data_IF_611452074899
#
_entry.id   IF_611452074899
#
_cell.length_a   1.000
_cell.length_b   1.000
_cell.length_c   1.000
_cell.angle_alpha   90.00
_cell.angle_beta   90.00
_cell.angle_gamma   90.00
#
_symmetry.space_group_name_H-M   'P 1'
#
loop_
_entity.id
_entity.type
_entity.pdbx_description
1 polymer ?
#
# COMPACT_ATOMS: atom_id res chain seq x y z
N UNK A 1 -26.26 -12.38 -19.28
CA UNK A 1 -24.94 -12.43 -18.24
C UNK A 1 -24.99 -13.98 -17.24
N UNK A 2 -23.80 -14.06 -18.07
CA UNK A 2 -23.71 -15.89 -18.06
C UNK A 2 -22.60 -15.79 -16.72
N UNK A 3 -22.60 -16.28 -15.52
CA UNK A 3 -21.63 -16.38 -14.26
C UNK A 3 -20.69 -17.53 -15.02
N UNK A 4 -19.97 -17.22 -15.80
CA UNK A 4 -19.15 -18.16 -15.76
C UNK A 4 -18.45 -19.25 -14.66
N UNK A 5 -19.01 -20.23 -14.10
CA UNK A 5 -18.69 -21.23 -13.46
C UNK A 5 -18.22 -22.36 -13.56
N UNK A 6 -16.79 -21.71 -13.04
CA UNK A 6 -15.85 -22.41 -13.14
C UNK A 6 -15.12 -24.25 -12.74
N UNK A 7 -16.85 -24.96 -12.60
CA UNK A 7 -16.68 -26.27 -12.42
C UNK A 7 -16.54 -26.96 -13.54
N UNK A 8 -17.11 -26.72 -14.58
CA UNK A 8 -17.02 -27.35 -15.52
C UNK A 8 -15.99 -27.16 -16.29
N UNK A 9 -14.78 -26.78 -16.31
CA UNK A 9 -13.63 -27.21 -16.97
C UNK A 9 -12.71 -28.11 -16.67
N UNK A 10 -13.35 -29.48 -15.78
CA UNK A 10 -12.60 -30.99 -15.37
C UNK A 10 -12.18 -31.14 -16.55
N UNK A 11 -11.18 -31.34 -17.39
CA UNK A 11 -10.34 -31.95 -18.47
C UNK A 11 -9.07 -32.07 -17.82
N UNK A 12 -8.27 -33.27 -17.50
CA UNK A 12 -7.40 -33.71 -17.02
C UNK A 12 -5.98 -33.04 -17.66
N UNK A 13 -5.91 -32.19 -18.68
CA UNK A 13 -4.89 -31.62 -19.61
C UNK A 13 -4.83 -30.04 -18.64
N UNK A 14 -5.88 -29.71 -18.03
CA UNK A 14 -6.06 -28.10 -17.66
C UNK A 14 -5.22 -28.35 -15.87
N UNK A 15 -5.36 -29.65 -15.49
CA UNK A 15 -4.24 -29.63 -14.59
C UNK A 15 -3.30 -29.94 -14.31
N UNK A 16 -2.61 -30.46 -15.59
CA UNK A 16 -1.20 -30.55 -15.68
C UNK A 16 -0.56 -29.67 -16.20
N UNK A 17 -1.27 -28.71 -16.88
CA UNK A 17 -0.72 -26.86 -17.03
C UNK A 17 -0.21 -25.72 -15.86
N UNK A 18 -1.75 -26.11 -14.77
CA UNK A 18 -1.58 -25.65 -13.57
C UNK A 18 -0.73 -25.92 -12.83
N UNK A 19 -0.08 -27.42 -12.64
CA UNK A 19 1.04 -27.90 -12.33
C UNK A 19 1.99 -27.41 -12.52
N UNK A 20 2.31 -26.89 -14.17
CA UNK A 20 3.64 -26.86 -14.62
C UNK A 20 3.96 -25.43 -14.25
N UNK A 21 2.55 -24.41 -14.36
CA UNK A 21 2.74 -23.26 -14.19
C UNK A 21 2.73 -22.50 -12.36
N UNK A 22 1.96 -23.56 -11.57
CA UNK A 22 2.36 -23.37 -10.08
C UNK A 22 3.80 -23.84 -9.80
N UNK A 23 4.17 -24.85 -10.23
CA UNK A 23 5.59 -25.47 -9.94
C UNK A 23 6.95 -24.41 -10.50
N UNK A 24 6.55 -23.62 -11.47
CA UNK A 24 7.64 -22.82 -11.62
C UNK A 24 7.29 -21.71 -11.29
N UNK A 25 6.09 -21.15 -10.86
CA UNK A 25 6.23 -20.18 -9.81
C UNK A 25 6.82 -20.09 -8.65
N UNK A 26 6.41 -21.37 -7.97
CA UNK A 26 7.06 -21.53 -6.97
C UNK A 26 8.66 -21.71 -7.14
N UNK A 27 8.98 -22.18 -7.76
CA UNK A 27 10.53 -22.42 -8.54
C UNK A 27 11.31 -20.70 -8.49
N UNK A 28 10.72 -19.97 -8.71
CA UNK A 28 10.95 -18.60 -9.46
C UNK A 28 10.87 -17.68 -7.50
N UNK A 29 9.48 -18.25 -6.54
CA UNK A 29 9.65 -17.11 -5.83
C UNK A 29 10.60 -18.06 -4.84
N UNK A 30 11.20 -19.17 -4.79
CA UNK A 30 12.05 -19.85 -3.76
C UNK A 30 13.73 -18.71 -4.28
N UNK A 31 13.44 -18.98 -5.80
CA UNK A 31 14.97 -19.07 -6.00
C UNK A 31 15.59 -17.37 -5.74
N UNK A 32 14.17 -16.49 -5.81
CA UNK A 32 14.43 -14.75 -5.40
C UNK A 32 14.10 -14.72 -4.31
N UNK A 33 13.76 -15.23 -3.24
CA UNK A 33 13.53 -15.26 -2.24
C UNK A 33 14.46 -15.23 -1.15
N UNK A 34 15.75 -16.55 -1.39
CA UNK A 34 16.52 -16.74 -0.91
C UNK A 34 17.68 -15.68 -1.39
N UNK A 35 17.60 -15.04 -2.69
CA UNK A 35 18.97 -13.89 -2.97
C UNK A 35 18.25 -12.38 -2.16
N UNK A 36 17.35 -12.39 -2.22
CA UNK A 36 16.99 -11.05 -1.26
C UNK A 36 16.37 -11.47 0.08
N UNK A 37 17.30 -12.22 0.75
CA UNK A 37 17.23 -12.80 1.85
C UNK A 37 15.78 -13.14 2.56
N UNK A 38 15.09 -13.08 1.95
CA UNK A 38 13.25 -13.66 2.58
C UNK A 38 13.36 -15.47 3.05
N UNK A 39 14.44 -15.94 3.80
CA UNK A 39 14.69 -17.12 4.01
C UNK A 39 13.38 -17.66 4.43
N UNK A 40 12.41 -17.24 5.13
CA UNK A 40 11.07 -17.81 5.60
C UNK A 40 9.96 -18.16 4.51
N UNK A 41 9.94 -17.27 3.45
CA UNK A 41 9.34 -17.51 2.49
C UNK A 41 9.35 -18.38 1.59
N UNK A 42 11.05 -18.04 1.21
CA UNK A 42 12.03 -19.66 0.66
C UNK A 42 12.15 -21.00 0.43
N UNK A 43 11.70 -21.14 2.00
CA UNK A 43 11.25 -22.45 3.05
C UNK A 43 9.98 -23.14 2.55
N UNK A 44 9.24 -22.13 3.06
CA UNK A 44 7.77 -22.34 2.89
C UNK A 44 7.60 -22.74 1.25
N UNK A 45 8.31 -22.19 0.33
CA UNK A 45 8.20 -22.16 -1.26
C UNK A 45 8.94 -23.35 -1.74
N UNK A 46 9.71 -23.98 -1.12
CA UNK A 46 10.66 -25.32 -1.04
C UNK A 46 9.86 -26.45 -0.97
N UNK A 47 9.27 -26.26 0.65
CA UNK A 47 8.33 -27.12 1.22
C UNK A 47 7.17 -27.56 0.24
N UNK A 48 6.60 -26.52 -0.61
CA UNK A 48 5.97 -27.32 -1.40
C UNK A 48 5.88 -27.67 -2.55
N UNK A 49 7.07 -27.38 -3.04
CA UNK A 49 7.82 -27.78 -4.15
C UNK A 49 8.20 -29.25 -3.79
N UNK A 50 8.57 -30.14 -2.73
CA UNK A 50 8.51 -30.96 -2.59
C UNK A 50 7.39 -32.49 -2.88
N UNK A 51 6.15 -31.55 -2.63
CA UNK A 51 5.12 -32.15 -3.22
C UNK A 51 5.10 -32.61 -4.52
N UNK A 52 5.67 -31.91 -5.66
CA UNK A 52 5.33 -31.83 -7.17
C UNK A 52 6.79 -32.36 -7.79
N UNK A 53 6.20 -32.64 -9.12
CA UNK A 53 7.16 -33.20 -10.17
C UNK A 53 8.09 -32.31 -10.58
N UNK A 54 9.66 -32.67 -10.41
CA UNK A 54 10.63 -31.17 -10.61
C UNK A 54 11.53 -32.01 -11.70
N UNK A 55 11.37 -31.76 -12.92
CA UNK A 55 12.18 -32.17 -14.20
C UNK A 55 14.01 -32.13 -13.62
N UNK A 56 14.17 -33.10 -13.96
CA UNK A 56 15.75 -33.29 -13.46
C UNK A 56 16.64 -32.47 -13.72
N UNK A 57 17.04 -31.46 -14.67
CA UNK A 57 17.46 -30.41 -14.60
C UNK A 57 17.88 -29.56 -14.12
N UNK A 58 16.58 -29.11 -12.63
CA UNK A 58 16.75 -28.70 -11.74
C UNK A 58 16.86 -29.02 -10.28
N UNK A 59 16.44 -30.57 -10.22
CA UNK A 59 16.66 -31.21 -8.93
C UNK A 59 18.03 -30.43 -7.81
N UNK A 60 19.46 -30.88 -8.65
CA UNK A 60 20.54 -30.51 -7.95
C UNK A 60 20.70 -29.14 -7.34
N UNK A 61 20.01 -28.29 -8.59
CA UNK A 61 20.38 -26.68 -8.46
C UNK A 61 19.22 -26.49 -7.13
N UNK A 62 17.84 -26.55 -7.16
CA UNK A 62 17.40 -26.83 -5.92
C UNK A 62 17.49 -27.39 -5.14
N UNK A 63 17.92 -28.97 -4.96
CA UNK A 63 18.17 -29.42 -3.29
C UNK A 63 19.19 -28.73 -2.42
N UNK A 64 20.22 -28.41 -3.50
CA UNK A 64 21.78 -27.13 -2.85
C UNK A 64 20.98 -26.18 -2.03
N UNK A 65 19.99 -25.30 -2.99
CA UNK A 65 18.86 -24.38 -2.35
C UNK A 65 18.61 -23.69 -1.75
N UNK A 66 17.94 -25.65 -1.16
CA UNK A 66 16.82 -26.09 0.25
C UNK A 66 17.63 -25.91 0.83
N UNK A 67 19.22 -26.95 1.03
CA UNK A 67 20.06 -26.85 1.95
C UNK A 67 20.39 -25.66 2.38
N UNK A 68 20.46 -24.77 1.26
CA UNK A 68 21.38 -23.24 1.82
C UNK A 68 20.31 -22.55 2.26
N UNK A 69 19.09 -22.87 2.11
CA UNK A 69 17.86 -22.08 3.21
C UNK A 69 17.51 -22.62 4.15
N UNK A 70 17.73 -23.90 4.56
CA UNK A 70 18.11 -24.58 6.03
C UNK A 70 19.37 -24.28 6.71
N UNK A 71 19.98 -23.92 6.42
CA UNK A 71 20.86 -23.07 7.52
C UNK A 71 20.67 -21.67 8.07
N UNK A 72 20.25 -20.92 7.27
CA UNK A 72 19.63 -19.78 7.72
C UNK A 72 19.08 -19.81 8.77
N UNK A 73 18.70 -18.54 9.09
CA UNK A 73 17.87 -17.84 10.18
C UNK A 73 16.63 -18.03 9.77
N UNK A 74 15.13 -18.30 10.85
CA UNK A 74 13.52 -18.63 9.65
C UNK A 74 13.12 -17.10 10.26
N UNK A 75 13.80 -16.42 9.63
CA UNK A 75 13.14 -14.70 9.34
C UNK A 75 13.19 -14.46 7.99
N UNK A 76 12.42 -13.62 7.37
CA UNK A 76 12.83 -12.61 6.09
C UNK A 76 13.50 -11.59 6.19
N UNK A 77 14.53 -11.15 5.42
CA UNK A 77 15.01 -9.37 5.28
C UNK A 77 13.89 -8.32 5.95
N UNK A 78 14.58 -7.74 6.41
CA UNK A 78 13.30 -6.51 7.30
C UNK A 78 13.00 -5.36 6.00
N UNK A 79 13.90 -5.40 5.12
CA UNK A 79 13.84 -4.35 4.02
C UNK A 79 12.64 -4.91 3.53
N UNK A 80 12.41 -5.93 3.08
CA UNK A 80 10.98 -6.69 2.62
C UNK A 80 9.91 -6.81 3.09
N UNK A 81 9.81 -6.40 4.50
CA UNK A 81 8.42 -6.50 5.28
C UNK A 81 7.73 -5.07 5.24
N UNK A 82 6.46 -5.61 4.58
CA UNK A 82 5.28 -4.18 4.47
C UNK A 82 5.11 -3.76 5.74
N UNK A 83 4.73 -3.02 6.07
CA UNK A 83 4.51 -2.01 7.39
C UNK A 83 3.16 -1.60 6.55
N UNK A 84 1.97 -1.28 7.16
CA UNK A 84 0.63 -0.84 7.08
C UNK A 84 0.57 0.43 7.62
N UNK A 85 0.69 1.18 7.08
CA UNK A 85 0.23 2.85 7.38
C UNK A 85 -0.58 3.06 8.20
N UNK A 86 -1.82 2.70 8.25
CA UNK A 86 -3.04 2.38 9.05
C UNK A 86 -2.79 2.36 10.50
N UNK A 87 -1.58 1.29 10.89
CA UNK A 87 -1.74 0.80 12.55
C UNK A 87 0.00 0.29 13.04
N UNK A 88 0.77 0.77 11.59
CA UNK A 88 2.04 0.71 11.67
C UNK A 88 2.48 -0.65 12.05
N UNK A 89 1.89 -1.72 11.90
CA UNK A 89 2.34 -3.00 11.76
C UNK A 89 2.84 -3.61 10.57
N UNK A 90 3.84 -4.22 11.35
CA UNK A 90 4.51 -5.24 10.34
C UNK A 90 3.98 -6.15 9.58
N UNK A 91 3.98 -6.62 8.49
CA UNK A 91 2.84 -7.92 7.82
C UNK A 91 4.53 -8.97 7.23
N UNK A 92 3.79 -10.15 7.55
CA UNK A 92 4.42 -10.83 6.91
C UNK A 92 4.32 -11.38 5.09
N UNK A 93 5.54 -11.32 4.57
CA UNK A 93 5.41 -11.51 3.00
C UNK A 93 3.90 -12.71 2.30
N UNK A 94 4.04 -13.69 3.22
CA UNK A 94 3.35 -14.83 2.92
C UNK A 94 1.93 -14.44 4.01
N UNK A 95 0.76 -14.08 3.72
CA UNK A 95 0.07 -14.11 4.55
C UNK A 95 -1.70 -14.66 3.54
N UNK A 96 -1.89 -15.69 4.59
CA UNK A 96 -3.26 -16.41 4.12
C UNK A 96 -4.70 -15.73 4.15
N UNK A 97 -4.40 -14.77 4.56
CA UNK A 97 -6.07 -13.83 3.95
C UNK A 97 -5.42 -12.60 3.19
N UNK A 98 -4.39 -12.71 1.94
CA UNK A 98 -4.23 -12.62 1.45
C UNK A 98 -3.64 -10.73 1.39
N UNK A 99 -3.72 -9.38 0.19
CA UNK A 99 -2.96 -8.58 0.27
C UNK A 99 -3.48 -7.80 1.43
N UNK A 100 -3.53 -8.20 2.77
CA UNK A 100 -4.27 -7.15 3.71
C UNK A 100 -3.47 -7.13 4.97
N UNK A 101 -3.53 -5.89 5.55
CA UNK A 101 -2.87 -6.14 7.24
C UNK A 101 -3.10 -6.86 8.42
N UNK A 102 -2.72 -8.23 8.82
CA UNK A 102 -2.96 -8.72 9.67
C UNK A 102 -3.90 -8.22 10.83
N UNK A 103 -3.67 -7.07 10.99
CA UNK A 103 -4.09 -6.49 12.22
C UNK A 103 -5.29 -6.18 11.50
N UNK A 104 -5.13 -4.72 10.84
CA UNK A 104 -6.71 -3.33 10.86
C UNK A 104 -7.26 -3.90 9.83
N UNK A 105 -6.88 -5.37 8.69
CA UNK A 105 -7.31 -6.11 7.59
C UNK A 105 -7.53 -4.73 6.57
N UNK A 106 -6.58 -3.86 6.62
CA UNK A 106 -6.47 -2.87 5.74
C UNK A 106 -6.18 -3.56 4.38
N UNK A 107 -6.73 -3.25 3.20
CA UNK A 107 -6.04 -3.60 2.01
C UNK A 107 -4.68 -2.83 1.67
N UNK A 108 -3.76 -3.64 1.34
CA UNK A 108 -2.25 -2.69 0.52
C UNK A 108 -2.93 -2.23 -0.82
N UNK A 109 -2.33 -0.72 -0.73
CA UNK A 109 -2.37 -0.20 -2.00
C UNK A 109 -0.90 0.00 -1.86
N UNK A 110 0.02 -0.98 -3.43
CA UNK A 110 1.04 -0.84 -3.86
C UNK A 110 1.34 0.28 -4.67
N UNK A 111 2.62 0.86 -4.93
CA UNK A 111 3.06 1.21 -6.35
C UNK A 111 2.76 0.64 -7.68
N UNK A 112 2.50 0.99 -8.71
CA UNK A 112 1.90 -0.29 -9.42
C UNK A 112 3.76 -0.11 -10.71
N UNK A 113 4.40 0.78 -10.14
CA UNK A 113 5.88 0.54 -10.91
C UNK A 113 7.00 -0.53 -9.74
N UNK A 114 6.80 -0.01 -8.25
CA UNK A 114 8.12 -0.69 -7.63
C UNK A 114 7.00 -1.79 -6.85
N UNK A 115 6.19 -1.72 -7.01
CA UNK A 115 5.31 -3.04 -5.48
C UNK A 115 5.97 -2.24 -4.13
N UNK A 116 5.87 -1.52 -3.93
CA UNK A 116 6.18 -0.79 -2.88
C UNK A 116 4.51 -0.15 -2.07
N UNK A 117 4.56 -0.31 -0.73
CA UNK A 117 3.35 -0.13 0.01
C UNK A 117 3.61 1.29 -0.09
N UNK A 118 2.00 2.20 -0.48
CA UNK A 118 1.86 3.39 -0.56
C UNK A 118 1.05 3.96 0.37
N UNK A 119 1.77 4.83 1.26
CA UNK A 119 0.74 5.84 2.54
C UNK A 119 -0.36 6.40 1.88
N UNK A 120 -1.16 5.28 1.50
CA UNK A 120 -2.56 5.43 1.17
C UNK A 120 -3.90 4.79 1.56
N UNK A 121 -4.90 5.64 2.27
CA UNK A 121 -5.63 4.91 3.36
C UNK A 121 -7.36 5.47 2.49
N UNK A 122 -7.68 4.36 1.90
CA UNK A 122 -9.38 4.46 1.35
C UNK A 122 -10.02 4.63 2.23
N UNK A 123 -10.55 5.79 1.99
CA UNK A 123 -11.97 6.14 2.75
C UNK A 123 -12.89 6.60 1.88
N UNK A 124 -14.38 5.93 2.88
CA UNK A 124 -15.81 6.42 2.28
C UNK A 124 -16.55 7.37 2.69
N UNK A 125 -17.03 8.19 2.14
CA UNK A 125 -18.18 9.40 2.11
C UNK A 125 -19.73 8.82 3.39
N UNK A 126 -20.10 9.57 4.24
CA UNK A 126 -20.81 9.71 4.72
C UNK A 126 -22.40 9.45 3.73
N UNK A 127 -23.52 8.56 3.99
CA UNK A 127 -24.51 8.45 3.35
C UNK A 127 -25.00 9.70 2.51
N UNK A 128 -25.15 11.03 3.40
CA UNK A 128 -25.53 12.17 2.92
C UNK A 128 -24.81 12.90 2.08
N UNK A 129 -23.99 12.73 2.06
CA UNK A 129 -22.79 13.54 0.93
C UNK A 129 -22.78 12.91 -0.38
N UNK A 130 -23.03 13.81 -1.39
CA UNK A 130 -22.77 13.48 -2.84
C UNK A 130 -21.15 13.39 -3.01
N UNK A 131 -20.52 12.80 -4.28
CA UNK A 131 -19.59 12.87 -4.58
C UNK A 131 -18.88 14.43 -5.40
N UNK A 132 -19.99 14.80 -5.95
CA UNK A 132 -19.59 16.79 -6.01
C UNK A 132 -19.42 17.51 -5.14
N UNK A 133 -20.35 17.09 -3.80
CA UNK A 133 -20.08 17.86 -2.66
C UNK A 133 -18.93 17.77 -1.70
N UNK A 134 -18.49 16.36 -1.71
CA UNK A 134 -17.04 15.82 -1.40
C UNK A 134 -16.03 16.37 -1.75
N UNK A 135 -16.08 16.38 -3.16
CA UNK A 135 -14.67 17.68 -4.08
C UNK A 135 -15.15 18.91 -3.47
N UNK A 136 -15.72 19.61 -3.63
CA UNK A 136 -15.88 21.01 -3.40
C UNK A 136 -15.86 21.47 -1.95
N UNK A 137 -16.37 20.31 -0.81
CA UNK A 137 -15.51 20.47 0.27
C UNK A 137 -13.75 20.40 0.65
N UNK A 138 -13.18 19.63 0.09
CA UNK A 138 -11.83 19.13 -0.28
C UNK A 138 -10.86 20.57 -0.74
N UNK A 139 -11.89 20.59 -1.95
CA UNK A 139 -11.18 22.09 -2.60
C UNK A 139 -11.37 23.69 -2.10
N UNK A 140 -11.85 23.70 -0.89
CA UNK A 140 -11.81 24.48 -0.12
C UNK A 140 -10.88 24.72 1.20
N UNK A 141 -9.63 25.21 0.47
CA UNK A 141 -8.41 25.08 1.07
C UNK A 141 -8.99 26.52 2.39
N UNK A 142 -8.96 25.69 3.93
CA UNK A 142 -8.74 26.93 4.83
C UNK A 142 -7.36 27.30 5.07
N UNK A 143 -6.83 28.36 4.75
CA UNK A 143 -5.83 28.69 5.31
C UNK A 143 -5.26 28.67 6.82
N UNK A 144 -4.26 27.55 6.81
CA UNK A 144 -3.68 27.09 8.10
C UNK A 144 -3.09 28.38 8.74
N UNK A 145 -3.98 28.91 9.46
CA UNK A 145 -3.21 29.81 10.69
C UNK A 145 -1.89 29.46 11.28
N UNK A 146 -0.81 30.12 10.79
CA UNK A 146 0.41 29.98 10.86
C UNK A 146 0.34 30.77 12.37
N UNK A 147 0.07 29.66 13.24
CA UNK A 147 0.39 30.04 14.97
C UNK A 147 1.55 31.10 15.36
N UNK A 148 2.09 32.36 14.77
CA UNK A 148 2.87 31.88 15.30
C UNK A 148 3.43 31.65 16.86
N UNK A 149 4.52 31.35 17.29
CA UNK A 149 5.20 30.58 18.46
C UNK A 149 5.54 31.92 18.97
N UNK A 150 4.93 32.24 19.98
CA UNK A 150 5.19 33.65 20.19
C UNK A 150 6.56 33.98 21.08
N UNK A 151 7.50 33.43 20.93
CA UNK A 151 8.78 33.84 21.58
C UNK A 151 8.60 35.01 23.06
N UNK A 152 8.20 34.05 23.85
CA UNK A 152 8.39 35.67 25.21
C UNK A 152 9.71 34.74 26.03
N UNK A 153 10.14 35.88 25.87
CA UNK A 153 11.36 36.18 26.42
C UNK A 153 10.94 36.98 27.92
N UNK A 154 11.49 36.31 28.94
CA UNK A 154 11.10 36.81 30.46
C UNK A 154 12.87 37.32 30.99
N UNK A 155 12.82 38.69 30.68
CA UNK A 155 14.49 39.16 31.77
C UNK A 155 14.19 39.54 33.42
N UNK A 156 14.62 38.56 33.95
CA UNK A 156 15.07 38.98 35.69
C UNK A 156 16.21 38.45 35.59
N UNK A 157 17.01 39.98 35.98
CA UNK A 157 18.49 40.07 37.08
C UNK A 157 19.20 38.99 36.55
N UNK A 158 20.29 39.25 36.04
CA UNK A 158 21.95 38.31 35.74
C UNK A 158 21.29 36.94 35.39
N UNK A 159 20.46 36.28 34.67
CA UNK A 159 20.44 35.09 34.36
C UNK A 159 19.50 35.08 33.26
N UNK A 160 19.81 34.60 32.25
CA UNK A 160 19.05 34.67 30.84
C UNK A 160 18.94 32.98 30.86
N UNK A 161 17.86 32.28 31.32
CA UNK A 161 17.53 31.21 31.43
C UNK A 161 16.27 30.77 29.93
N UNK A 162 17.13 30.13 28.93
CA UNK A 162 16.17 29.67 27.87
C UNK A 162 15.58 28.38 28.81
N UNK A 163 13.92 28.39 28.84
CA UNK A 163 12.77 27.39 29.06
C UNK A 163 12.47 26.91 27.58
N UNK A 164 12.93 25.94 27.25
CA UNK A 164 12.16 25.64 26.24
C UNK A 164 11.08 24.60 26.96
N UNK A 165 9.93 25.27 26.77
CA UNK A 165 8.80 24.49 27.96
C UNK A 165 8.54 23.59 26.82
N UNK A 166 8.86 21.91 26.56
CA UNK A 166 8.45 21.21 26.23
C UNK A 166 7.28 20.88 26.73
N UNK A 167 6.46 21.91 26.41
CA UNK A 167 4.61 21.27 26.38
C UNK A 167 4.63 20.22 25.06
N UNK A 168 4.58 19.16 25.15
CA UNK A 168 3.78 18.39 24.17
C UNK A 168 2.70 18.57 23.19
N UNK A 169 2.71 20.12 23.10
CA UNK A 169 1.32 20.49 22.62
C UNK A 169 1.60 19.23 21.00
N UNK A 170 0.95 18.37 21.42
CA UNK A 170 0.18 17.24 20.51
C UNK A 170 0.01 17.97 19.08
N UNK A 171 0.21 17.75 18.06
CA UNK A 171 -0.44 17.91 17.02
C UNK A 171 -1.33 17.86 16.37
N UNK A 172 -2.49 18.77 17.39
CA UNK A 172 -4.24 18.32 17.12
C UNK A 172 -4.31 17.34 16.52
N UNK A 173 -4.39 16.14 17.17
CA UNK A 173 -4.81 14.75 16.09
C UNK A 173 -5.87 15.05 15.47
N UNK A 174 -5.14 15.46 13.85
CA UNK A 174 -6.25 15.41 12.79
C UNK A 174 -7.56 14.62 13.04
N UNK A 175 -8.55 15.54 12.70
CA UNK A 175 -9.76 14.59 12.96
C UNK A 175 -10.00 13.24 11.92
N UNK A 176 -8.93 13.19 10.85
CA UNK A 176 -8.86 11.99 10.23
C UNK A 176 -7.89 10.91 10.85
N UNK A 177 -6.81 11.23 11.39
CA UNK A 177 -6.49 10.27 12.20
C UNK A 177 -7.12 10.09 13.65
N UNK A 178 -7.18 10.83 13.85
CA UNK A 178 -8.35 9.68 15.00
C UNK A 178 -9.55 8.86 14.78
N UNK A 179 -9.88 9.22 13.28
CA UNK A 179 -10.60 7.95 12.84
C UNK A 179 -9.74 6.26 12.60
N UNK A 180 -9.12 6.68 12.43
CA UNK A 180 -8.08 5.83 12.34
C UNK A 180 -7.55 4.65 13.18
N UNK A 181 -8.00 5.24 14.59
CA UNK A 181 -8.23 4.70 15.47
C UNK A 181 -9.21 3.31 15.16
N UNK A 182 -8.58 2.14 15.55
CA UNK A 182 -9.03 0.49 15.20
C UNK A 182 -9.09 -0.14 16.70
N UNK A 183 -10.14 -0.74 17.31
CA UNK A 183 -10.52 -1.44 18.35
C UNK A 183 -10.46 -2.69 17.76
N UNK A 184 -8.99 -3.26 17.60
CA UNK A 184 -8.76 -4.53 17.98
C UNK A 184 -9.84 -5.91 17.43
N UNK A 185 -10.64 -5.10 16.14
CA UNK A 185 -11.12 -6.34 15.39
C UNK A 185 -11.03 -7.25 14.82
N UNK A 186 -11.36 -8.07 14.25
CA UNK A 186 -10.99 -9.56 13.42
C UNK A 186 -11.10 -9.28 11.83
N UNK A 187 -12.17 -8.16 11.50
CA UNK A 187 -13.10 -7.88 10.17
C UNK A 187 -12.61 -6.17 9.95
N UNK A 188 -12.36 -6.13 9.08
CA UNK A 188 -12.07 -4.78 8.37
C UNK A 188 -12.71 -3.52 8.84
N UNK A 189 -12.94 -2.54 8.85
CA UNK A 189 -13.77 -1.33 9.71
C UNK A 189 -13.21 -0.77 7.96
N UNK A 190 -13.88 0.16 7.52
CA UNK A 190 -13.50 1.60 6.68
C UNK A 190 -14.13 2.23 7.59
N UNK A 191 -12.58 3.33 6.62
CA UNK A 191 -12.75 4.75 7.42
C UNK A 191 -13.88 5.40 6.82
N UNK A 192 -15.16 6.13 7.44
CA UNK A 192 -15.88 7.01 7.10
C UNK A 192 -15.80 8.29 7.72
N UNK A 193 -16.00 9.54 6.57
CA UNK A 193 -15.62 10.77 7.22
C UNK A 193 -17.01 11.25 6.32
N UNK A 194 -16.87 12.52 7.42
CA UNK A 194 -17.73 13.46 7.55
C UNK A 194 -17.98 14.64 7.05
N UNK A 195 -18.93 15.42 6.52
CA UNK A 195 -18.01 17.12 6.26
C UNK A 195 -17.42 17.84 6.90
N UNK A 196 -17.15 17.73 8.24
CA UNK A 196 -16.26 18.58 9.01
C UNK A 196 -15.04 17.88 8.66
N UNK A 197 -14.64 16.26 8.80
CA UNK A 197 -13.64 16.07 8.26
C UNK A 197 -12.85 16.11 7.00
N UNK A 198 -13.87 16.54 5.66
CA UNK A 198 -13.79 16.27 4.72
C UNK A 198 -12.78 17.89 4.43
N UNK A 199 -13.33 19.07 4.82
CA UNK A 199 -13.29 20.14 5.02
C UNK A 199 -11.77 20.69 6.18
N UNK A 200 -11.76 19.33 6.71
CA UNK A 200 -10.35 19.35 7.13
C UNK A 200 -9.24 18.79 6.38
N UNK A 201 -9.11 18.63 5.43
CA UNK A 201 -8.36 17.72 4.47
C UNK A 201 -7.72 18.65 3.32
N UNK A 202 -6.87 18.39 2.88
CA UNK A 202 -5.83 19.39 2.05
C UNK A 202 -6.53 18.57 0.40
N UNK A 203 -6.46 19.24 -0.29
CA UNK A 203 -6.68 18.64 -1.73
C UNK A 203 -5.63 17.89 -2.40
N UNK A 204 -3.91 18.50 -1.67
CA UNK A 204 -2.87 17.72 -1.84
C UNK A 204 -2.69 16.45 -1.43
N UNK A 205 -2.97 15.81 -0.25
CA UNK A 205 -3.17 14.56 0.04
C UNK A 205 -4.32 13.61 -0.26
N UNK A 206 -5.53 14.32 -0.99
CA UNK A 206 -6.50 13.19 -1.61
C UNK A 206 -6.19 12.86 -2.67
N UNK A 207 -5.98 11.56 -3.01
CA UNK A 207 -6.64 11.34 -4.41
C UNK A 207 -8.00 10.84 -4.88
N UNK A 208 -8.20 11.03 -5.89
CA UNK A 208 -9.90 10.70 -6.09
C UNK A 208 -9.61 10.00 -7.86
N UNK A 209 -10.43 8.78 -7.53
CA UNK A 209 -10.87 8.14 -8.99
C UNK A 209 -12.24 8.18 -9.14
N UNK A 210 -11.83 8.84 -10.36
CA UNK A 210 -13.66 9.50 -10.80
C UNK A 210 -13.89 7.91 -11.79
N UNK A 211 -14.27 7.26 -11.23
CA UNK A 211 -14.91 6.15 -12.47
C UNK A 211 -16.17 6.71 -12.75
N UNK A 212 -16.25 6.11 -14.22
CA UNK A 212 -17.06 6.80 -15.24
C UNK A 212 -18.65 5.32 -14.84
N UNK A 213 -19.86 6.03 -14.38
CA UNK A 213 -20.97 5.25 -14.28
C UNK A 213 -21.14 3.85 -15.12
N UNK A 214 -21.12 2.81 -14.13
CA UNK A 214 -21.70 2.76 -12.80
C UNK A 214 -21.26 2.88 -11.76
N UNK A 215 -19.60 2.83 -11.80
CA UNK A 215 -18.98 2.17 -10.71
C UNK A 215 -18.94 3.63 -9.94
N UNK A 216 -18.87 3.47 -8.21
CA UNK A 216 -18.58 4.87 -7.52
C UNK A 216 -17.48 5.11 -7.31
N UNK A 217 -17.14 6.32 -7.43
CA UNK A 217 -16.10 7.12 -6.98
C UNK A 217 -15.04 6.68 -5.51
N UNK A 218 -13.93 6.41 -5.57
CA UNK A 218 -12.74 5.72 -4.59
C UNK A 218 -11.97 7.49 -3.87
N UNK A 219 -12.18 7.21 -2.80
CA UNK A 219 -11.08 8.35 -2.21
C UNK A 219 -9.89 7.77 -1.32
N UNK A 220 -9.09 8.43 -1.31
CA UNK A 220 -8.09 8.11 -0.58
C UNK A 220 -6.86 9.23 -0.60
N UNK A 221 -6.84 9.12 0.87
CA UNK A 221 -5.85 9.56 1.63
C UNK A 221 -4.36 9.60 2.27
N UNK A 222 -3.79 10.45 1.82
CA UNK A 222 -2.37 10.23 1.95
C UNK A 222 -2.19 10.65 3.49
N UNK A 223 -1.20 9.54 3.81
CA UNK A 223 -0.78 9.87 5.44
C UNK A 223 0.71 10.32 5.80
N UNK A 224 1.12 10.41 4.73
CA UNK A 224 2.60 10.82 4.77
C UNK A 224 2.83 12.08 3.60
N UNK A 225 2.37 13.60 4.18
CA UNK A 225 2.29 14.86 2.92
C UNK A 225 4.06 14.40 2.27
N UNK A 226 5.28 14.14 2.64
CA UNK A 226 6.34 14.29 2.46
C UNK A 226 6.93 12.99 1.49
N UNK A 227 5.84 11.80 0.84
CA UNK A 227 5.85 10.91 0.26
C UNK A 227 4.80 11.25 -1.00
N UNK A 228 5.63 12.37 -1.77
CA UNK A 228 4.71 12.24 -3.10
C UNK A 228 4.42 10.73 -3.89
N UNK A 229 2.96 11.04 -4.74
CA UNK A 229 2.11 10.28 -5.30
C UNK A 229 1.93 10.78 -6.36
N UNK A 230 1.52 10.10 -7.66
CA UNK A 230 0.93 10.24 -8.39
C UNK A 230 -0.07 8.88 -9.19
N UNK A 231 -0.89 9.84 -9.47
CA UNK A 231 -2.24 8.75 -10.06
C UNK A 231 -1.82 9.17 -11.31
N UNK A 232 -2.27 7.98 -12.07
CA UNK A 232 -2.41 7.83 -13.74
C UNK A 232 -3.69 8.47 -14.54
N UNK A 233 -3.72 9.26 -15.06
CA UNK A 233 -5.47 10.02 -15.30
C UNK A 233 -6.48 9.02 -16.15
N UNK A 234 -5.40 8.07 -17.01
CA UNK A 234 -6.20 6.80 -17.61
C UNK A 234 -6.30 5.59 -16.91
N UNK A 235 -5.49 4.84 -16.44
CA UNK A 235 -5.75 3.75 -15.42
C UNK A 235 -6.20 3.78 -14.04
N UNK A 236 -5.84 4.68 -13.60
CA UNK A 236 -5.66 5.18 -12.00
C UNK A 236 -5.44 4.35 -11.20
N UNK A 237 -4.02 3.94 -11.60
CA UNK A 237 -3.35 3.32 -10.75
C UNK A 237 -1.90 4.29 -10.44
N UNK A 238 -1.97 4.14 -8.88
CA UNK A 238 -0.88 5.17 -8.14
C UNK A 238 0.63 4.51 -8.46
N UNK A 239 1.44 5.36 -8.23
CA UNK A 239 2.87 5.47 -8.37
C UNK A 239 3.30 6.56 -7.36
N UNK A 240 4.90 6.15 -6.70
CA UNK A 240 5.68 7.31 -6.37
C UNK A 240 5.75 8.12 -7.42
N UNK A 241 5.92 9.14 -6.92
CA UNK A 241 6.06 10.32 -8.14
C UNK A 241 7.20 10.14 -8.94
N UNK A 242 8.51 10.33 -7.94
CA UNK A 242 9.40 10.33 -8.80
C UNK A 242 9.72 9.40 -9.66
N UNK A 243 9.12 7.78 -9.34
CA UNK A 243 9.66 6.62 -10.14
C UNK A 243 8.78 6.82 -11.46
N UNK A 244 6.99 7.30 -11.39
CA UNK A 244 6.49 7.86 -12.23
C UNK A 244 6.79 8.73 -13.03
N UNK A 245 7.56 9.96 -13.15
CA UNK A 245 7.88 10.69 -13.71
C UNK A 245 9.33 10.21 -14.61
N UNK A 246 10.04 9.87 -13.77
CA UNK A 246 10.89 9.01 -14.40
C UNK A 246 10.81 7.64 -15.33
N UNK A 247 9.84 6.70 -15.30
CA UNK A 247 9.47 6.05 -15.91
C UNK A 247 8.76 6.53 -17.42
N UNK A 248 8.21 7.45 -17.21
CA UNK A 248 7.40 8.54 -18.56
C UNK A 248 8.35 9.29 -19.09
N UNK A 249 9.30 9.80 -18.50
CA UNK A 249 10.63 10.39 -19.14
C UNK A 249 11.23 9.84 -19.93
N UNK A 250 11.38 7.95 -20.03
CA UNK A 250 12.12 7.02 -20.25
C UNK A 250 11.23 6.41 -21.41
N UNK A 251 9.86 6.53 -21.12
CA UNK A 251 8.96 5.76 -21.90
C UNK A 251 7.85 6.42 -22.94
N UNK A 252 7.72 8.07 -22.45
CA UNK A 252 7.03 8.73 -22.85
C UNK A 252 5.61 8.27 -22.79
N UNK A 253 5.67 6.87 -22.31
CA UNK A 253 3.64 6.85 -22.14
C UNK A 253 3.61 6.07 -19.96
N UNK A 254 2.81 6.22 -20.01
CA UNK A 254 2.17 5.66 -18.26
C UNK A 254 3.09 4.40 -18.42
N UNK A 255 3.69 3.87 -17.36
CA UNK A 255 4.53 2.33 -17.35
C UNK A 255 3.61 1.22 -17.06
N UNK A 256 2.00 1.60 -16.58
CA UNK A 256 0.93 0.29 -15.88
C UNK A 256 0.94 0.03 -17.45
N UNK A 257 0.00 1.25 -17.74
CA UNK A 257 -1.20 1.44 -18.74
C UNK A 257 -0.87 1.60 -20.29
N UNK A 258 0.27 1.87 -20.39
CA UNK A 258 1.24 2.38 -21.79
C UNK A 258 0.38 3.51 -22.73
N UNK A 259 -0.46 3.99 -22.29
CA UNK A 259 -0.49 5.18 -22.56
C UNK A 259 0.29 6.30 -23.22
N UNK A 260 0.12 7.14 -23.87
CA UNK A 260 1.34 7.66 -24.31
C UNK A 260 0.68 9.37 -23.29
N UNK A 261 1.53 10.24 -23.13
CA UNK A 261 1.09 11.53 -22.41
C UNK A 261 0.31 12.23 -23.34
N UNK A 262 0.74 12.67 -24.17
CA UNK A 262 -0.02 13.75 -25.29
C UNK A 262 -1.29 13.25 -26.11
N UNK A 263 -1.96 12.31 -25.34
CA UNK A 263 -3.78 11.55 -25.68
C UNK A 263 -3.74 12.77 -24.95
N UNK A 264 -4.73 13.51 -24.42
CA UNK A 264 -5.74 13.95 -23.72
C UNK A 264 -7.06 13.00 -23.27
N UNK A 265 -7.26 12.36 -21.84
CA UNK A 265 -8.04 11.81 -21.33
C UNK A 265 -9.25 11.63 -21.90
#
# INVERSE_FOLDING_TARGET
>A
MTVLNWRLLKNEMCWQFLDVWFRDTLYALAKQSKLLGAYKVARHAFEKLQGLKIPSRYQDSMELSCLTVRSKPYRDSEDLIPMCYRCSTNNPLLNNQGNSCINCRQPFIYSASSYEVLPLVEFYLEEDISDEEAVSLIDLEVPRVERNSSWQEMSSGESQCLRLDDGTEDPEDDPFTAKLSFEGGRAFVPVVVNRAVLRSMSRRDVLIKRWPKPLSWQYYRSLLPDVSITMCPSCFQMFHSEDYELLVLQHNCCPYCRRPIDEPS
#
